data_IF_049581727157
#
_entry.id   IF_049581727157
#
_cell.length_a   1.000
_cell.length_b   1.000
_cell.length_c   1.000
_cell.angle_alpha   90.00
_cell.angle_beta   90.00
_cell.angle_gamma   90.00
#
_symmetry.space_group_name_H-M   'P 1'
#
loop_
_entity.id
_entity.type
_entity.pdbx_description
1 polymer ?
#
# COMPACT_ATOMS: atom_id res chain seq x y z
N UNK A 1 0.49 -29.61 -14.66
CA UNK A 1 -0.42 -29.13 -15.68
C UNK A 1 0.16 -28.48 -16.68
N UNK A 2 0.06 -27.95 -18.24
CA UNK A 2 0.51 -27.95 -18.75
C UNK A 2 0.47 -26.50 -19.36
N UNK A 3 1.79 -25.44 -20.00
CA UNK A 3 1.55 -24.40 -20.37
C UNK A 3 1.58 -24.66 -21.81
N UNK A 4 1.26 -23.45 -22.48
CA UNK A 4 1.85 -23.32 -24.16
C UNK A 4 3.04 -22.41 -24.45
N UNK A 5 3.90 -22.59 -24.82
CA UNK A 5 4.58 -21.63 -25.00
C UNK A 5 4.96 -21.17 -26.55
N UNK A 6 4.90 -19.78 -26.63
CA UNK A 6 4.67 -18.75 -27.68
C UNK A 6 6.27 -18.46 -27.82
N UNK A 7 6.38 -18.49 -29.40
CA UNK A 7 7.81 -18.16 -29.80
C UNK A 7 7.60 -16.61 -30.16
N UNK A 8 9.05 -15.96 -30.68
CA UNK A 8 9.37 -14.76 -30.84
C UNK A 8 8.19 -14.40 -31.69
N UNK A 9 7.65 -15.27 -32.86
CA UNK A 9 6.38 -14.55 -34.09
C UNK A 9 5.14 -14.59 -33.59
N UNK A 10 4.84 -14.93 -31.73
CA UNK A 10 3.52 -15.44 -31.45
C UNK A 10 2.89 -16.61 -31.89
N UNK A 11 3.35 -17.35 -32.07
CA UNK A 11 3.42 -19.26 -32.87
C UNK A 11 3.39 -19.89 -31.27
N UNK A 12 2.16 -21.30 -31.77
CA UNK A 12 2.31 -21.79 -30.12
C UNK A 12 3.57 -23.07 -31.22
N UNK A 13 4.82 -23.21 -29.90
CA UNK A 13 5.96 -23.61 -30.27
C UNK A 13 5.79 -25.14 -29.20
N UNK A 14 6.31 -25.08 -28.08
CA UNK A 14 6.06 -26.60 -27.12
C UNK A 14 4.69 -26.34 -25.97
N UNK A 15 5.08 -27.24 -25.71
CA UNK A 15 3.95 -27.43 -24.01
C UNK A 15 5.37 -27.30 -22.61
N UNK A 16 5.09 -26.85 -21.54
CA UNK A 16 5.83 -26.58 -20.63
C UNK A 16 4.70 -27.55 -19.31
N UNK A 17 5.30 -28.44 -18.81
CA UNK A 17 5.12 -29.38 -17.62
C UNK A 17 5.20 -28.31 -16.05
N UNK A 18 4.10 -28.08 -15.99
CA UNK A 18 4.36 -27.29 -14.17
C UNK A 18 3.57 -27.75 -13.43
N UNK A 19 4.34 -27.56 -12.28
CA UNK A 19 4.00 -27.54 -10.62
C UNK A 19 2.47 -27.17 -10.89
N UNK A 20 1.21 -28.34 -10.37
CA UNK A 20 0.20 -28.18 -10.21
C UNK A 20 -0.10 -27.24 -8.94
N UNK A 21 0.56 -27.51 -7.93
CA UNK A 21 0.60 -26.91 -6.51
C UNK A 21 0.68 -25.70 -6.69
N UNK A 22 1.21 -25.03 -8.18
CA UNK A 22 1.68 -23.39 -7.91
C UNK A 22 0.12 -22.92 -9.09
N UNK A 23 -0.17 -23.27 -10.04
CA UNK A 23 -0.90 -22.73 -11.26
C UNK A 23 -2.15 -24.16 -11.43
N UNK A 24 -2.58 -24.87 -10.40
CA UNK A 24 -3.84 -25.31 -10.73
C UNK A 24 -4.62 -25.14 -9.24
N UNK A 25 -4.25 -24.37 -8.35
CA UNK A 25 -5.04 -24.21 -7.16
C UNK A 25 -6.02 -23.22 -7.38
N UNK A 26 -7.15 -23.80 -6.33
CA UNK A 26 -8.73 -23.16 -6.34
C UNK A 26 -8.83 -21.85 -6.03
N UNK A 27 -9.56 -21.19 -6.40
CA UNK A 27 -9.38 -19.59 -6.39
C UNK A 27 -9.82 -19.25 -4.68
N UNK A 28 -9.51 -18.67 -3.51
CA UNK A 28 -9.82 -18.31 -2.63
C UNK A 28 -9.72 -16.62 -2.64
N UNK A 29 -11.28 -15.89 -2.98
CA UNK A 29 -11.03 -14.36 -3.02
C UNK A 29 -10.56 -13.90 -1.48
N UNK A 30 -10.98 -14.22 -0.58
CA UNK A 30 -10.69 -13.27 0.83
C UNK A 30 -8.96 -13.49 0.85
N UNK A 31 -8.87 -14.74 0.74
CA UNK A 31 -7.31 -14.82 1.14
C UNK A 31 -6.14 -13.84 -0.25
N UNK A 32 -7.02 -13.66 -1.14
CA UNK A 32 -6.33 -12.56 -2.21
C UNK A 32 -6.90 -11.27 -2.39
N UNK A 33 -7.86 -10.96 -1.39
CA UNK A 33 -8.25 -9.47 -1.00
C UNK A 33 -7.28 -9.26 -0.09
N UNK A 34 -7.31 -9.98 1.42
CA UNK A 34 -6.27 -9.62 2.56
C UNK A 34 -4.92 -9.23 2.11
N UNK A 35 -4.46 -9.80 1.38
CA UNK A 35 -2.71 -10.09 0.76
C UNK A 35 -2.67 -8.82 -0.84
N UNK A 36 -4.02 -8.13 -1.11
CA UNK A 36 -3.93 -6.91 -1.96
C UNK A 36 -3.91 -6.30 -0.68
N UNK A 37 -4.92 -5.92 0.08
CA UNK A 37 -4.85 -4.64 0.81
C UNK A 37 -4.13 -4.41 1.93
N UNK A 38 -2.93 -5.81 2.34
CA UNK A 38 -1.90 -6.12 3.23
C UNK A 38 -0.54 -5.24 2.04
N UNK A 39 -0.71 -5.25 0.85
CA UNK A 39 0.42 -4.74 -0.20
C UNK A 39 0.21 -3.63 -0.38
N UNK A 40 -1.26 -2.43 -0.22
CA UNK A 40 -1.59 -1.41 -0.73
C UNK A 40 -1.22 -0.63 0.80
N UNK A 41 -1.13 -1.05 1.81
CA UNK A 41 -1.10 -0.54 3.20
C UNK A 41 0.30 -0.27 3.37
N UNK A 42 0.98 -1.57 3.04
CA UNK A 42 2.62 -1.68 3.25
C UNK A 42 3.26 -0.63 1.94
N UNK A 43 2.35 -0.61 0.94
CA UNK A 43 3.36 0.74 0.46
C UNK A 43 3.04 2.33 0.91
N UNK A 44 2.56 2.48 2.19
CA UNK A 44 2.07 3.81 2.59
C UNK A 44 3.18 4.65 2.89
N UNK A 45 3.85 5.81 2.82
CA UNK A 45 5.02 6.51 3.05
C UNK A 45 4.94 6.88 5.03
N UNK A 46 3.58 7.31 5.36
CA UNK A 46 3.03 7.76 6.07
C UNK A 46 3.66 8.99 7.01
N UNK A 47 4.22 9.70 5.93
CA UNK A 47 4.39 11.33 5.86
C UNK A 47 3.36 12.24 6.24
N UNK A 48 3.09 12.32 7.37
CA UNK A 48 2.14 13.62 7.42
C UNK A 48 2.23 13.52 9.06
N UNK A 49 2.72 14.96 8.81
CA UNK A 49 2.82 15.89 10.75
C UNK A 49 2.00 17.10 10.43
N UNK A 50 1.43 17.21 11.88
CA UNK A 50 0.78 18.64 11.95
C UNK A 50 1.28 18.66 13.22
N UNK A 51 1.10 19.97 13.88
CA UNK A 51 1.77 20.50 15.38
C UNK A 51 0.45 20.48 15.95
N UNK A 52 0.23 19.80 17.26
CA UNK A 52 -0.03 20.24 18.61
C UNK A 52 -0.43 21.32 19.31
N UNK A 53 -1.04 21.80 20.23
CA UNK A 53 -0.74 22.86 20.79
C UNK A 53 0.78 23.44 21.73
N UNK A 54 1.01 22.20 21.91
CA UNK A 54 2.57 21.86 22.67
C UNK A 54 4.07 21.82 21.81
N UNK A 55 3.72 21.74 20.20
CA UNK A 55 4.47 21.41 19.36
C UNK A 55 4.64 23.07 18.75
N UNK A 56 4.19 24.13 18.87
CA UNK A 56 3.81 25.54 18.66
C UNK A 56 4.47 26.50 19.41
N UNK A 57 5.65 26.85 18.81
CA UNK A 57 6.55 28.05 19.42
C UNK A 57 6.00 29.29 20.06
N UNK A 58 4.52 29.10 21.25
CA UNK A 58 3.71 30.41 21.94
C UNK A 58 4.39 30.72 22.99
N UNK A 59 4.09 31.63 23.49
CA UNK A 59 4.26 31.72 25.05
C UNK A 59 3.24 31.26 26.01
N UNK A 60 3.60 30.32 26.52
CA UNK A 60 2.73 29.35 27.99
C UNK A 60 2.12 30.13 28.84
N UNK A 61 2.97 31.52 29.10
CA UNK A 61 2.18 32.91 29.99
C UNK A 61 0.49 32.76 29.69
N UNK A 62 0.03 32.25 30.65
CA UNK A 62 -1.84 32.90 30.52
C UNK A 62 -1.82 33.93 29.71
N UNK A 63 -3.11 34.10 29.06
CA UNK A 63 -3.19 35.46 28.28
C UNK A 63 -4.32 36.19 29.39
N UNK A 64 -4.72 36.21 30.13
CA UNK A 64 -5.10 37.16 30.73
C UNK A 64 -5.50 36.65 32.48
N UNK A 65 -5.61 37.17 33.41
CA UNK A 65 -6.42 36.70 34.57
C UNK A 65 -7.35 35.76 34.86
N UNK A 66 -7.42 34.79 35.45
CA UNK A 66 -8.73 33.95 35.66
C UNK A 66 -10.36 34.56 35.84
N UNK A 67 -10.28 35.70 36.27
CA UNK A 67 -11.52 36.98 36.65
C UNK A 67 -11.35 38.09 36.26
N UNK A 68 -12.11 39.53 36.09
CA UNK A 68 -12.04 40.42 36.59
C UNK A 68 -11.72 41.25 35.13
N UNK A 69 -11.45 40.91 33.84
CA UNK A 69 -11.19 41.16 32.74
C UNK A 69 -12.62 41.00 31.68
N UNK A 70 -13.98 41.04 32.12
CA UNK A 70 -15.23 40.53 31.40
C UNK A 70 -14.97 39.80 29.95
N UNK A 71 -13.40 39.43 29.42
CA UNK A 71 -13.64 38.14 28.84
C UNK A 71 -13.87 36.80 28.87
N UNK A 72 -13.62 35.71 28.06
CA UNK A 72 -14.04 34.76 28.14
C UNK A 72 -13.16 34.02 28.94
N UNK A 73 -12.95 32.96 29.55
CA UNK A 73 -11.93 32.32 30.52
C UNK A 73 -10.82 31.69 28.98
N UNK A 74 -9.53 31.92 29.27
CA UNK A 74 -8.44 31.57 28.17
C UNK A 74 -7.32 30.74 29.18
N UNK A 75 -6.76 29.59 28.70
CA UNK A 75 -5.94 28.53 29.53
C UNK A 75 -4.02 29.18 28.67
N UNK A 76 -4.22 29.19 27.20
CA UNK A 76 -2.89 29.30 26.48
C UNK A 76 -2.99 29.75 25.38
N UNK A 77 -2.28 30.73 25.13
CA UNK A 77 -2.22 31.53 23.30
C UNK A 77 -1.70 30.49 22.19
N UNK A 78 -1.79 29.38 22.45
CA UNK A 78 -1.31 28.11 21.51
C UNK A 78 -2.71 26.78 21.23
N UNK A 79 -3.79 27.66 22.10
CA UNK A 79 -4.88 26.33 22.12
C UNK A 79 -5.65 26.14 20.52
N UNK A 80 -6.31 25.31 20.57
CA UNK A 80 -6.73 25.31 18.98
C UNK A 80 -7.88 26.31 18.78
N UNK A 81 -8.74 26.48 19.70
CA UNK A 81 -9.79 27.97 19.53
C UNK A 81 -9.25 29.20 18.80
N UNK A 82 -7.58 29.62 18.83
CA UNK A 82 -6.89 30.58 18.60
C UNK A 82 -6.65 30.39 16.92
N UNK A 83 -6.90 31.81 15.96
CA UNK A 83 -5.82 31.45 14.84
C UNK A 83 -4.70 31.26 14.96
N UNK A 84 -4.12 30.63 14.27
CA UNK A 84 -2.76 30.15 14.17
C UNK A 84 -2.33 29.21 16.01
N UNK A 85 -3.76 28.62 16.67
CA UNK A 85 -2.91 27.85 17.61
C UNK A 85 -2.86 26.38 16.97
N UNK A 86 -2.72 25.33 17.86
CA UNK A 86 -1.89 24.43 17.47
C UNK A 86 -3.63 23.35 17.37
N UNK A 87 -3.22 22.07 16.12
CA UNK A 87 -4.84 21.14 15.44
C UNK A 87 -4.85 20.50 16.71
N UNK A 88 -6.06 20.38 16.92
CA UNK A 88 -6.42 18.99 17.76
C UNK A 88 -6.80 17.95 16.86
N UNK A 89 -6.22 16.71 17.55
CA UNK A 89 -5.89 15.32 16.84
C UNK A 89 -4.87 15.27 15.74
N UNK A 90 -4.31 16.10 15.76
CA UNK A 90 -3.19 16.30 14.36
C UNK A 90 -2.80 14.86 14.28
N UNK A 91 -2.50 14.60 13.12
CA UNK A 91 -1.99 13.56 12.30
C UNK A 91 -0.44 13.18 12.75
N UNK A 92 -0.05 12.39 13.21
CA UNK A 92 1.40 12.05 13.81
C UNK A 92 2.24 11.34 12.53
N UNK A 93 3.62 11.96 12.23
CA UNK A 93 4.90 11.04 11.45
C UNK A 93 5.15 9.50 11.98
N UNK A 94 4.31 9.10 12.84
CA UNK A 94 4.86 7.82 13.33
C UNK A 94 3.88 6.92 13.09
N UNK A 95 2.84 7.37 12.15
CA UNK A 95 1.38 6.24 11.74
C UNK A 95 2.37 5.26 11.28
N UNK A 96 2.09 4.18 11.75
CA UNK A 96 2.33 2.67 11.06
C UNK A 96 1.34 1.82 10.64
N UNK A 97 1.23 1.96 9.07
CA UNK A 97 0.38 0.90 8.49
C UNK A 97 0.60 -0.22 8.29
N UNK A 98 1.74 -0.96 8.55
CA UNK A 98 2.46 -2.37 8.26
C UNK A 98 1.03 -3.36 8.55
N UNK A 99 1.11 -4.30 7.55
CA UNK A 99 0.09 -4.92 7.99
C UNK A 99 0.77 -6.73 7.57
N UNK A 100 1.09 -7.49 8.41
CA UNK A 100 1.88 -8.83 8.45
C UNK A 100 1.44 -10.12 8.15
N UNK A 101 1.89 -10.26 6.80
CA UNK A 101 0.82 -11.85 6.41
C UNK A 101 1.93 -13.06 6.97
N UNK A 102 1.43 -13.94 6.91
CA UNK A 102 2.11 -15.77 7.14
C UNK A 102 2.67 -16.07 6.23
N UNK A 103 3.66 -16.01 5.82
CA UNK A 103 4.39 -17.08 4.71
C UNK A 103 3.55 -17.96 4.32
N UNK A 104 3.21 -18.90 4.59
CA UNK A 104 2.21 -19.94 4.51
C UNK A 104 1.21 -19.23 3.18
N UNK A 105 0.16 -18.13 4.10
CA UNK A 105 -0.77 -17.54 3.32
C UNK A 105 -0.27 -16.66 2.59
N UNK A 106 0.81 -16.01 1.84
CA UNK A 106 1.01 -15.23 1.66
C UNK A 106 1.15 -16.57 0.14
N UNK A 107 2.19 -17.27 0.50
CA UNK A 107 2.02 -18.78 -0.77
C UNK A 107 0.91 -18.87 -1.26
N UNK A 108 0.00 -19.42 -0.99
CA UNK A 108 -1.09 -19.67 -0.79
C UNK A 108 -1.84 -19.23 -1.77
N UNK A 109 -1.84 -17.61 -1.90
CA UNK A 109 -2.16 -16.05 -2.08
C UNK A 109 -1.65 -16.33 -3.22
N UNK A 110 -0.33 -16.15 -3.46
CA UNK A 110 0.01 -16.15 -5.16
C UNK A 110 0.20 -17.34 -5.83
N UNK A 111 -0.04 -18.18 -5.66
CA UNK A 111 -0.52 -19.93 -6.21
C UNK A 111 -2.17 -19.55 -6.67
N UNK A 112 -2.80 -18.93 -5.64
CA UNK A 112 -4.51 -19.08 -6.17
C UNK A 112 -4.23 -18.08 -7.40
N UNK A 113 -3.46 -16.80 -7.28
CA UNK A 113 -3.58 -15.88 -8.23
C UNK A 113 -2.76 -16.17 -9.81
N UNK A 114 -1.62 -17.06 -9.71
CA UNK A 114 -1.35 -17.49 -10.94
C UNK A 114 -2.45 -18.69 -11.70
N UNK A 115 -3.07 -19.30 -10.50
CA UNK A 115 -4.00 -20.17 -11.45
C UNK A 115 -4.79 -19.59 -11.74
N UNK A 116 -5.22 -18.23 -11.26
CA UNK A 116 -6.59 -17.85 -12.04
C UNK A 116 -6.28 -17.13 -13.10
N UNK A 117 -4.73 -16.73 -13.13
CA UNK A 117 -4.39 -15.91 -14.86
C UNK A 117 -4.80 -16.89 -15.95
N UNK A 118 -3.67 -18.50 -15.11
CA UNK A 118 -4.12 -19.54 -16.21
C UNK A 118 -4.93 -19.75 -16.41
N UNK A 119 -6.46 -19.92 -15.85
CA UNK A 119 -7.49 -20.02 -16.13
C UNK A 119 -7.89 -18.89 -16.87
N UNK A 120 -7.64 -17.72 -17.01
CA UNK A 120 -8.63 -16.93 -17.83
C UNK A 120 -7.35 -16.37 -18.80
N UNK A 121 -6.61 -17.27 -19.34
CA UNK A 121 -5.65 -17.39 -20.34
C UNK A 121 -4.78 -15.86 -20.58
N UNK A 122 -4.46 -15.39 -19.78
CA UNK A 122 -3.92 -14.08 -19.33
C UNK A 122 -2.31 -14.33 -19.00
N UNK A 123 -2.02 -15.62 -18.52
CA UNK A 123 -0.43 -15.63 -18.38
C UNK A 123 0.33 -16.44 -19.53
N UNK A 124 0.90 -15.66 -20.14
CA UNK A 124 1.55 -16.01 -21.44
C UNK A 124 2.49 -16.44 -21.31
N UNK A 125 3.69 -17.70 -21.31
CA UNK A 125 4.62 -17.83 -21.72
C UNK A 125 5.51 -17.93 -22.52
N UNK A 126 6.64 -17.15 -23.05
CA UNK A 126 7.22 -17.05 -23.72
C UNK A 126 8.67 -17.80 -24.11
N UNK A 127 9.15 -18.24 -24.83
CA UNK A 127 10.53 -19.13 -25.01
C UNK A 127 11.71 -18.22 -24.27
N UNK A 128 12.00 -17.27 -25.12
CA UNK A 128 13.01 -15.73 -25.17
C UNK A 128 12.21 -14.50 -25.01
N UNK A 129 12.94 -13.78 -24.23
CA UNK A 129 12.70 -12.04 -24.51
C UNK A 129 13.80 -11.25 -24.84
N UNK A 130 14.11 -10.98 -26.30
CA UNK A 130 15.41 -10.33 -26.65
C UNK A 130 15.02 -9.40 -27.21
N UNK A 131 15.85 -8.12 -26.91
CA UNK A 131 15.73 -6.76 -27.55
C UNK A 131 16.69 -6.46 -28.36
N UNK A 132 17.27 -6.05 -29.13
CA UNK A 132 18.44 -6.08 -29.88
C UNK A 132 18.60 -4.81 -29.79
N UNK A 133 17.91 -3.89 -29.57
CA UNK A 133 18.16 -1.95 -28.93
C UNK A 133 17.01 -1.75 -28.54
N UNK A 134 17.62 -0.55 -27.52
CA UNK A 134 16.45 0.25 -26.81
C UNK A 134 15.87 0.63 -27.37
N UNK A 135 15.10 0.23 -28.13
CA UNK A 135 14.13 1.20 -28.92
C UNK A 135 12.65 -0.10 -28.45
N UNK A 136 11.67 1.34 -28.29
CA UNK A 136 10.15 0.77 -27.80
C UNK A 136 9.35 -0.08 -29.55
N UNK A 137 9.94 0.50 -30.49
CA UNK A 137 9.07 -0.15 -31.43
C UNK A 137 9.53 -1.66 -31.86
N UNK A 138 10.77 -1.64 -30.86
CA UNK A 138 10.71 -3.66 -30.93
C UNK A 138 10.89 -4.50 -29.80
N UNK A 139 9.69 -3.41 -28.90
CA UNK A 139 8.68 -4.36 -28.02
C UNK A 139 7.62 -4.93 -28.42
#
# INVERSE_FOLDING_TARGET
>A
MELKILNSSNQASESIQVSDALFAREYNESLIHQLVISFMANARSGTRAQKARGDLTRSGRKPWKQKGTGRARAGSASSPIWRGGGKAFPSSPDENFSQKINRKMYRAGISSILSQLVREERLIVVDGFAVDAPKTKLL
#
